data_IF_668554059077
#
_entry.id   IF_668554059077
#
_cell.length_a   1.000
_cell.length_b   1.000
_cell.length_c   1.000
_cell.angle_alpha   90.00
_cell.angle_beta   90.00
_cell.angle_gamma   90.00
#
_symmetry.space_group_name_H-M   'P 1'
#
loop_
_entity.id
_entity.type
_entity.pdbx_description
1 polymer ?
#
# COMPACT_ATOMS: atom_id res chain seq x y z
N UNK A 1 2.70 -5.77 -13.61
CA UNK A 1 3.37 -5.43 -12.57
C UNK A 1 1.73 -5.32 -11.78
N UNK A 2 1.51 -6.52 -10.48
CA UNK A 2 -0.10 -6.02 -9.61
C UNK A 2 0.17 -5.29 -8.24
N UNK A 3 -0.63 -4.28 -7.90
CA UNK A 3 -0.95 -3.76 -6.86
C UNK A 3 -2.15 -4.38 -5.74
N UNK A 4 -1.95 -4.95 -5.13
CA UNK A 4 -3.14 -5.52 -4.17
C UNK A 4 -2.67 -4.66 -2.57
N UNK A 5 -4.15 -4.51 -2.13
CA UNK A 5 -4.45 -3.98 -0.80
C UNK A 5 -4.76 -5.40 -0.34
N UNK A 6 -4.39 -5.54 1.00
CA UNK A 6 -4.40 -6.91 1.75
C UNK A 6 -5.17 -5.97 2.99
N UNK A 7 -6.72 -5.90 3.43
CA UNK A 7 -6.89 -5.52 4.83
C UNK A 7 -8.06 -6.63 5.19
N UNK A 8 -9.09 -6.68 6.31
CA UNK A 8 -10.04 -7.17 6.90
C UNK A 8 -11.19 -5.98 6.35
N UNK A 9 -12.24 -6.65 5.85
CA UNK A 9 -13.59 -6.53 5.36
C UNK A 9 -13.81 -5.56 6.59
N UNK A 10 -14.12 -6.13 8.16
CA UNK A 10 -14.81 -5.44 9.07
C UNK A 10 -13.28 -5.68 10.13
N UNK A 11 -13.58 -4.21 10.61
CA UNK A 11 -13.04 -3.94 12.21
C UNK A 11 -13.32 -3.50 13.04
N UNK A 12 -13.08 -3.63 14.29
CA UNK A 12 -13.62 -2.78 15.45
C UNK A 12 -13.22 -1.43 15.60
N UNK A 13 -14.11 -0.81 16.47
CA UNK A 13 -13.73 0.42 16.41
C UNK A 13 -12.63 0.50 17.73
N UNK A 14 -12.02 1.86 17.32
CA UNK A 14 -10.79 1.95 18.24
C UNK A 14 -9.77 1.17 18.49
N UNK A 15 -9.66 0.18 17.86
CA UNK A 15 -8.41 -0.45 17.82
C UNK A 15 -7.70 -0.21 16.30
N UNK A 16 -6.27 -0.88 16.43
CA UNK A 16 -5.22 -0.70 15.17
C UNK A 16 -5.94 -2.04 14.09
N UNK A 17 -5.83 -1.06 12.86
CA UNK A 17 -6.20 -2.01 12.03
C UNK A 17 -4.79 -2.74 10.83
N UNK A 18 -4.13 -4.12 11.10
CA UNK A 18 -3.09 -4.43 10.30
C UNK A 18 -3.87 -4.24 8.47
N UNK A 19 -3.20 -3.44 7.85
CA UNK A 19 -3.14 -3.40 6.66
C UNK A 19 -1.47 -3.57 5.11
N UNK A 20 -1.78 -3.92 4.45
CA UNK A 20 -0.94 -4.45 3.93
C UNK A 20 -0.68 -4.64 2.30
N UNK A 21 0.21 -2.94 1.48
CA UNK A 21 0.18 -3.23 0.32
C UNK A 21 0.61 -4.18 -0.34
N UNK A 22 1.05 -4.47 -1.58
CA UNK A 22 1.65 -5.59 -2.00
C UNK A 22 1.99 -5.06 -3.35
N UNK A 23 3.19 -5.14 -4.66
CA UNK A 23 3.40 -4.85 -5.49
C UNK A 23 4.49 -5.90 -5.91
N UNK A 24 2.95 -6.82 -6.47
CA UNK A 24 3.37 -8.36 -7.28
C UNK A 24 3.98 -8.02 -8.95
N UNK A 25 5.49 -9.14 -8.73
CA UNK A 25 5.89 -9.22 -10.02
C UNK A 25 4.58 -10.74 -10.44
N UNK A 26 4.02 -10.20 -11.65
CA UNK A 26 3.03 -11.28 -12.46
C UNK A 26 3.42 -11.44 -13.72
N UNK A 27 4.81 -11.19 -13.92
CA UNK A 27 5.50 -11.96 -15.35
C UNK A 27 6.34 -12.69 -15.40
N UNK A 28 6.82 -12.97 -16.80
CA UNK A 28 7.81 -14.00 -16.44
C UNK A 28 9.12 -13.74 -16.17
N UNK A 29 9.41 -12.29 -16.47
CA UNK A 29 10.84 -11.71 -16.48
C UNK A 29 10.95 -11.12 -14.94
N UNK A 30 12.25 -10.98 -14.76
CA UNK A 30 12.62 -10.04 -13.77
C UNK A 30 12.01 -8.25 -14.21
N UNK A 31 11.78 -7.98 -12.63
CA UNK A 31 11.62 -5.99 -12.87
C UNK A 31 12.36 -5.87 -11.97
N UNK A 32 12.83 -4.49 -12.41
CA UNK A 32 13.37 -3.45 -11.46
C UNK A 32 12.50 -2.69 -11.02
N UNK A 33 12.17 -2.60 -9.61
CA UNK A 33 11.22 -1.48 -9.10
C UNK A 33 11.72 -0.58 -8.14
N UNK A 34 11.35 0.68 -8.15
CA UNK A 34 11.63 1.57 -7.31
C UNK A 34 10.46 1.83 -6.17
N UNK A 35 11.29 1.51 -4.98
CA UNK A 35 10.78 1.35 -3.86
C UNK A 35 9.87 3.02 -3.00
N UNK A 36 10.56 3.71 -3.29
CA UNK A 36 10.35 5.07 -3.25
C UNK A 36 8.84 5.15 -4.31
N UNK A 37 8.66 4.48 -4.79
CA UNK A 37 7.34 4.62 -6.18
C UNK A 37 6.45 3.97 -5.61
N UNK A 38 6.47 3.00 -5.06
CA UNK A 38 5.39 2.88 -3.93
C UNK A 38 4.53 3.44 -2.87
N UNK A 39 3.96 3.98 -3.19
CA UNK A 39 2.68 4.89 -1.75
C UNK A 39 1.75 4.06 -0.81
N UNK A 40 1.54 4.27 0.38
CA UNK A 40 0.54 3.55 0.62
C UNK A 40 0.76 2.71 1.61
N UNK A 41 -0.05 2.02 2.72
CA UNK A 41 -1.68 1.93 2.68
C UNK A 41 -1.81 3.82 3.56
N UNK A 42 -2.80 4.32 2.39
CA UNK A 42 -3.16 5.63 2.62
C UNK A 42 -4.76 4.97 2.97
N UNK A 43 -4.74 5.69 4.40
CA UNK A 43 -6.12 5.13 5.07
C UNK A 43 -6.96 6.86 4.78
N UNK A 44 -8.13 6.91 4.47
CA UNK A 44 -8.97 8.15 4.28
C UNK A 44 -10.06 8.09 5.54
N UNK A 45 -9.86 8.64 6.70
CA UNK A 45 -10.69 9.10 7.35
C UNK A 45 -10.71 10.05 8.27
N UNK A 46 -11.54 10.89 9.11
CA UNK A 46 -11.51 11.65 10.11
C UNK A 46 -10.11 12.35 10.37
N UNK A 47 -9.43 13.28 9.59
CA UNK A 47 -8.03 13.71 9.79
C UNK A 47 -7.13 13.63 8.83
N UNK A 48 -6.26 14.74 9.09
CA UNK A 48 -4.64 14.62 7.81
C UNK A 48 -4.31 13.31 8.43
N UNK A 49 -4.16 12.58 7.37
CA UNK A 49 -3.22 11.30 7.05
C UNK A 49 -2.17 11.61 6.47
N UNK A 50 -0.84 11.66 6.78
CA UNK A 50 0.05 11.77 5.55
C UNK A 50 0.26 10.19 5.01
N UNK A 51 0.75 10.67 3.49
CA UNK A 51 0.55 9.22 3.04
C UNK A 51 1.85 8.48 3.62
N UNK A 52 1.80 6.96 3.25
CA UNK A 52 2.70 6.31 3.59
C UNK A 52 3.60 5.77 2.68
N UNK A 53 5.13 6.55 3.02
CA UNK A 53 6.10 6.07 2.12
C UNK A 53 7.17 5.49 2.59
N UNK A 54 8.30 5.28 1.99
CA UNK A 54 9.36 4.71 2.11
C UNK A 54 10.22 5.52 3.06
N UNK A 55 11.19 5.43 4.21
CA UNK A 55 11.81 6.17 4.72
C UNK A 55 12.97 6.49 3.91
N UNK A 56 13.21 6.35 2.43
CA UNK A 56 14.25 6.60 1.47
C UNK A 56 13.51 7.45 0.70
N UNK A 57 12.06 8.00 1.13
CA UNK A 57 11.79 8.81 0.02
C UNK A 57 11.97 10.28 0.07
N UNK A 58 12.38 10.80 -1.38
CA UNK A 58 12.92 12.17 -1.86
C UNK A 58 14.52 11.87 -1.70
N UNK A 59 15.21 10.79 -1.25
CA UNK A 59 16.86 10.57 -1.28
C UNK A 59 16.89 9.74 -2.42
N UNK A 60 18.07 9.49 -2.98
CA UNK A 60 18.58 8.88 -3.71
C UNK A 60 18.33 7.20 -3.45
N UNK A 61 18.00 6.30 -4.73
CA UNK A 61 17.77 4.71 -3.79
C UNK A 61 18.32 3.97 -5.32
N UNK A 62 18.70 2.53 -4.55
CA UNK A 62 19.29 1.96 -5.75
C UNK A 62 17.74 0.75 -6.02
N UNK A 63 17.23 0.65 -7.54
CA UNK A 63 16.43 -0.27 -7.52
C UNK A 63 16.29 -1.79 -6.89
N UNK A 64 15.30 -2.18 -6.64
CA UNK A 64 14.87 -3.29 -6.21
C UNK A 64 14.33 -4.09 -7.28
N UNK A 65 14.94 -5.61 -8.14
CA UNK A 65 14.86 -6.15 -8.54
C UNK A 65 14.14 -7.19 -7.61
N UNK A 66 12.83 -7.29 -8.25
CA UNK A 66 11.89 -8.65 -8.30
C UNK A 66 11.75 -9.40 -9.42
N UNK A 67 12.59 -10.46 -8.57
CA UNK A 67 12.16 -11.83 -9.48
C UNK A 67 10.31 -12.43 -10.19
N UNK A 68 10.61 -12.95 -11.25
CA UNK A 68 8.95 -13.69 -11.23
C UNK A 68 8.21 -14.36 -9.98
N UNK A 69 6.97 -13.55 -10.15
CA UNK A 69 5.72 -13.93 -9.23
C UNK A 69 6.58 -13.67 -7.73
N UNK A 70 7.66 -13.23 -7.39
CA UNK A 70 8.03 -12.38 -5.73
C UNK A 70 7.01 -10.93 -6.14
N UNK A 71 7.12 -10.66 -4.63
CA UNK A 71 6.83 -9.55 -4.35
C UNK A 71 7.56 -8.70 -3.21
N UNK A 72 7.26 -7.08 -3.57
CA UNK A 72 7.90 -6.35 -2.58
C UNK A 72 6.20 -5.68 -1.94
N UNK A 73 6.48 -5.44 -0.43
CA UNK A 73 5.09 -5.06 0.03
C UNK A 73 5.49 -4.11 1.74
N UNK A 74 4.56 -3.43 1.91
CA UNK A 74 4.69 -3.48 3.71
C UNK A 74 3.66 -3.06 4.10
N UNK A 75 4.00 -3.51 5.49
CA UNK A 75 2.47 -3.50 6.33
C UNK A 75 2.65 -2.81 7.17
N UNK A 76 1.26 -1.83 7.67
CA UNK A 76 1.25 -1.16 8.63
C UNK A 76 -0.20 -0.89 9.59
N UNK A 77 -0.21 -0.78 10.79
CA UNK A 77 -1.75 -0.77 11.08
C UNK A 77 -2.01 0.76 11.29
N UNK A 78 -3.45 0.82 10.66
CA UNK A 78 -3.62 1.98 10.62
C UNK A 78 -4.55 2.49 11.83
N UNK A 79 -5.31 3.56 11.80
CA UNK A 79 -6.11 4.03 12.79
C UNK A 79 -5.64 4.50 14.46
N UNK A 80 -6.00 4.20 15.63
CA UNK A 80 -7.63 4.06 15.52
C UNK A 80 -8.68 5.14 14.74
N UNK A 81 -9.83 3.91 14.53
CA UNK A 81 -10.79 4.82 13.81
C UNK A 81 -11.67 4.91 14.72
N UNK A 82 -13.20 6.18 14.41
CA UNK A 82 -14.06 5.77 15.17
C UNK A 82 -15.69 4.81 13.97
N UNK A 83 -16.22 4.38 14.32
CA UNK A 83 -17.42 3.14 13.50
C UNK A 83 -17.77 3.90 12.44
N UNK A 84 -17.77 3.43 10.97
CA UNK A 84 -17.77 4.08 9.96
C UNK A 84 -17.02 3.52 8.87
N UNK A 85 -16.87 3.71 7.44
CA UNK A 85 -16.11 3.21 6.41
C UNK A 85 -14.88 3.77 6.12
N UNK A 86 -13.78 3.29 6.61
CA UNK A 86 -12.28 3.70 6.03
C UNK A 86 -12.40 3.31 4.45
N UNK A 87 -11.66 4.18 3.73
CA UNK A 87 -11.01 3.76 2.78
C UNK A 87 -9.69 3.35 2.87
N UNK A 88 -9.02 2.84 2.15
CA UNK A 88 -7.72 2.74 2.00
C UNK A 88 -7.12 3.14 0.65
N UNK A 89 -6.09 3.62 0.32
CA UNK A 89 -5.63 3.30 -1.17
C UNK A 89 -4.08 3.08 -1.21
N UNK A 90 -3.70 2.85 -2.27
CA UNK A 90 -2.20 2.82 -2.69
C UNK A 90 -2.05 3.08 -3.95
N UNK A 91 -0.63 3.23 -4.46
CA UNK A 91 -0.35 3.55 -5.41
C UNK A 91 0.98 3.66 -6.24
N UNK A 92 1.44 3.05 -7.21
CA UNK A 92 2.66 2.48 -7.64
C UNK A 92 3.21 3.07 -8.80
N UNK A 93 3.71 3.84 -9.09
CA UNK A 93 4.27 4.50 -10.10
C UNK A 93 5.40 3.60 -11.06
N UNK A 94 5.15 3.40 -12.13
CA UNK A 94 6.19 3.01 -12.94
C UNK A 94 6.58 3.73 -14.10
N UNK A 95 7.95 3.16 -15.47
CA UNK A 95 7.65 3.41 -16.49
C UNK A 95 6.53 3.21 -16.94
N UNK A 96 5.83 2.23 -17.14
CA UNK A 96 4.25 1.69 -18.04
C UNK A 96 3.44 2.36 -17.98
N UNK A 97 3.42 3.63 -16.44
CA UNK A 97 2.52 4.44 -16.17
C UNK A 97 1.74 3.96 -14.51
N UNK A 98 0.80 4.60 -13.92
CA UNK A 98 0.86 4.25 -12.62
C UNK A 98 -0.76 3.35 -12.77
N UNK A 99 -0.51 2.58 -10.73
CA UNK A 99 -1.28 1.67 -10.73
C UNK A 99 -1.76 2.31 -9.42
N UNK A 100 -2.90 1.98 -9.20
CA UNK A 100 -4.48 2.68 -8.60
C UNK A 100 -4.63 1.05 -7.75
N UNK A 101 -4.76 1.00 -6.36
CA UNK A 101 -5.86 0.16 -5.77
C UNK A 101 -6.73 0.86 -4.64
N UNK A 102 -7.93 0.66 -4.12
CA UNK A 102 -8.47 1.01 -3.41
C UNK A 102 -9.36 -0.36 -2.74
N UNK A 103 -9.02 -0.42 -1.22
CA UNK A 103 -10.71 -1.54 -0.84
C UNK A 103 -11.15 -0.15 0.54
N UNK A 104 -12.35 -0.51 0.85
CA UNK A 104 -12.85 -0.43 2.00
C UNK A 104 -13.00 -1.13 3.04
N UNK A 105 -13.01 -0.92 4.52
CA UNK A 105 -12.99 -1.43 5.58
C UNK A 105 -14.13 -1.08 5.90
N UNK A 106 -15.26 -1.97 6.48
CA UNK A 106 -16.29 -1.44 7.54
C UNK A 106 -16.01 -1.75 9.09
N UNK A 107 -15.87 -0.05 10.09
CA UNK A 107 -15.60 -0.16 11.16
C UNK A 107 -16.61 -0.18 12.54
N UNK A 108 -16.78 -1.49 12.99
CA UNK A 108 -18.05 -1.46 13.91
C UNK A 108 -17.76 -1.15 15.44
#
# INVERSE_FOLDING_TARGET
>A
MKLEIHAPQTAAASQPIPVRVVLLNDSYEPVAVSRNNLIGPNPQGQGMILPNVEPTFGQPEEPLTLQPFTLYGRQREIGPFAGGDVVVTAEYQSDQGKLTQQVTIRVK
#
